data_IF_329757340845
#
_entry.id   IF_329757340845
#
_cell.length_a   1.000
_cell.length_b   1.000
_cell.length_c   1.000
_cell.angle_alpha   90.00
_cell.angle_beta   90.00
_cell.angle_gamma   90.00
#
_symmetry.space_group_name_H-M   'P 1'
#
loop_
_entity.id
_entity.type
_entity.pdbx_description
1 polymer ?
#
# COMPACT_ATOMS: atom_id res chain seq x y z
N UNK A 1 -28.61 -13.50 -1.13
CA UNK A 1 -29.33 -12.31 -0.13
C UNK A 1 -28.56 -11.77 0.86
N UNK A 2 -27.87 -11.08 1.33
CA UNK A 2 -27.73 -10.34 2.83
C UNK A 2 -29.67 -10.50 3.06
N UNK A 3 -29.22 -10.63 4.49
CA UNK A 3 -30.56 -10.98 4.91
C UNK A 3 -30.94 -9.30 5.85
N UNK A 4 -29.70 -8.53 5.87
CA UNK A 4 -30.15 -7.12 5.76
C UNK A 4 -30.63 -6.18 5.03
N UNK A 5 -30.10 -6.36 3.37
CA UNK A 5 -31.02 -6.16 2.34
C UNK A 5 -32.86 -5.89 2.55
N UNK A 6 -32.95 -7.10 2.33
CA UNK A 6 -34.17 -7.40 2.68
C UNK A 6 -35.70 -7.13 3.54
N UNK A 7 -34.48 -6.54 5.26
CA UNK A 7 -35.06 -6.08 6.08
C UNK A 7 -35.44 -4.49 5.33
N UNK A 8 -34.43 -4.09 5.00
CA UNK A 8 -34.30 -2.15 4.25
C UNK A 8 -35.61 -2.52 3.27
N UNK A 9 -35.62 -3.69 2.03
CA UNK A 9 -36.38 -3.52 1.11
C UNK A 9 -37.72 -3.46 2.19
N UNK A 10 -38.02 -4.34 2.47
CA UNK A 10 -39.24 -4.09 3.18
C UNK A 10 -40.13 -2.83 3.92
N UNK A 11 -39.09 -2.55 5.19
CA UNK A 11 -39.41 -1.15 5.35
C UNK A 11 -39.70 0.01 4.54
N UNK A 12 -38.91 -0.04 3.41
CA UNK A 12 -38.92 0.86 2.45
C UNK A 12 -40.57 1.01 1.58
N UNK A 13 -40.81 -0.03 0.83
CA UNK A 13 -42.29 -0.36 0.76
C UNK A 13 -43.33 -0.57 2.19
N UNK A 14 -42.82 -0.30 3.45
CA UNK A 14 -43.77 -0.11 4.36
C UNK A 14 -44.20 1.38 4.22
N UNK A 15 -42.93 2.13 4.52
CA UNK A 15 -43.24 4.07 4.59
C UNK A 15 -43.51 4.33 3.50
N UNK A 16 -43.08 3.88 1.86
CA UNK A 16 -43.80 3.99 0.84
C UNK A 16 -45.53 3.73 0.63
N UNK A 17 -46.17 3.17 0.82
CA UNK A 17 -47.13 2.43 1.03
C UNK A 17 -47.98 3.52 2.09
N UNK A 18 -47.25 3.97 3.13
CA UNK A 18 -48.08 4.64 3.89
C UNK A 18 -47.87 6.32 3.38
N UNK A 19 -46.92 6.75 2.51
CA UNK A 19 -47.72 7.84 1.71
C UNK A 19 -48.10 8.14 0.86
N UNK A 20 -48.45 6.93 0.41
CA UNK A 20 -49.19 6.83 -0.90
C UNK A 20 -50.74 6.88 -0.37
N UNK A 21 -50.86 6.19 0.80
CA UNK A 21 -52.46 5.89 1.60
C UNK A 21 -52.56 7.17 2.16
N UNK A 22 -51.72 7.82 2.48
CA UNK A 22 -51.95 9.20 3.05
C UNK A 22 -52.30 9.97 2.26
N UNK A 23 -51.57 10.27 0.63
CA UNK A 23 -52.00 11.00 -0.46
C UNK A 23 -53.43 10.27 -0.96
N UNK A 24 -53.88 9.15 -1.15
CA UNK A 24 -55.24 9.32 -1.40
C UNK A 24 -56.12 9.63 -0.67
N UNK A 25 -56.15 9.83 0.64
CA UNK A 25 -57.10 10.50 1.82
C UNK A 25 -56.94 11.84 1.91
N UNK A 26 -55.71 12.31 1.54
CA UNK A 26 -56.00 14.01 1.54
C UNK A 26 -57.10 14.64 1.18
N UNK A 27 -57.47 14.76 0.11
CA UNK A 27 -59.11 14.63 -0.48
C UNK A 27 -60.52 14.93 0.19
N UNK A 28 -60.39 14.02 0.80
CA UNK A 28 -61.51 13.92 1.70
C UNK A 28 -61.73 14.80 3.21
N UNK A 29 -60.14 15.33 3.19
CA UNK A 29 -60.10 16.08 5.18
C UNK A 29 -59.71 17.61 4.46
N UNK A 30 -60.06 18.24 4.98
CA UNK A 30 -60.73 19.78 5.22
C UNK A 30 -59.97 20.67 6.15
N UNK A 31 -59.35 21.78 5.75
CA UNK A 31 -59.05 22.82 7.12
C UNK A 31 -57.69 22.45 7.91
N UNK A 32 -57.57 22.74 8.93
CA UNK A 32 -56.46 21.74 9.83
C UNK A 32 -55.97 20.63 9.81
N UNK A 33 -57.08 19.54 9.67
CA UNK A 33 -56.90 18.27 9.77
C UNK A 33 -55.76 18.41 8.60
N UNK A 34 -56.29 18.90 6.85
CA UNK A 34 -55.53 18.48 5.88
C UNK A 34 -53.89 18.86 5.99
N UNK A 35 -54.06 19.96 6.95
CA UNK A 35 -52.21 20.74 7.17
C UNK A 35 -52.01 19.47 7.57
N UNK A 36 -52.33 19.21 9.08
CA UNK A 36 -51.43 17.43 9.56
C UNK A 36 -51.68 16.68 8.66
N UNK A 37 -52.24 15.84 7.67
CA UNK A 37 -52.16 14.62 6.81
C UNK A 37 -51.03 15.72 6.08
N UNK A 38 -50.63 16.53 5.40
CA UNK A 38 -49.44 17.30 4.70
C UNK A 38 -48.32 16.89 5.15
N UNK A 39 -48.15 17.23 6.11
CA UNK A 39 -47.04 17.07 7.18
C UNK A 39 -46.70 15.75 7.45
N UNK A 40 -47.63 14.94 7.53
CA UNK A 40 -47.74 13.17 7.45
C UNK A 40 -47.09 12.42 6.72
N UNK A 41 -47.36 12.90 5.19
CA UNK A 41 -46.98 12.49 4.07
C UNK A 41 -45.45 13.11 3.91
N UNK A 42 -45.06 14.15 4.23
CA UNK A 42 -43.95 15.04 4.50
C UNK A 42 -43.32 13.77 5.14
N UNK A 43 -43.24 13.88 6.09
CA UNK A 43 -42.51 12.59 7.26
C UNK A 43 -42.49 11.09 6.71
N UNK A 44 -43.42 10.71 6.31
CA UNK A 44 -43.39 9.16 5.35
C UNK A 44 -43.04 9.45 4.06
N UNK A 45 -42.64 10.30 3.29
CA UNK A 45 -41.93 9.93 1.74
C UNK A 45 -40.32 10.60 2.82
N UNK A 46 -40.16 11.67 3.76
CA UNK A 46 -38.67 11.50 3.63
C UNK A 46 -37.93 10.35 4.52
N UNK A 47 -38.72 9.79 5.56
CA UNK A 47 -38.16 8.12 6.09
C UNK A 47 -38.11 7.40 4.88
N UNK A 48 -39.15 7.45 3.89
CA UNK A 48 -38.74 6.34 2.32
C UNK A 48 -37.35 6.39 1.98
N UNK A 49 -36.75 7.62 1.83
CA UNK A 49 -35.96 8.58 1.14
C UNK A 49 -34.61 8.28 2.07
N UNK A 50 -34.51 8.39 3.56
CA UNK A 50 -33.69 7.76 4.35
C UNK A 50 -33.31 6.38 4.39
N UNK A 51 -34.50 5.31 4.23
CA UNK A 51 -34.09 3.74 3.97
C UNK A 51 -33.27 3.83 2.28
N UNK A 52 -33.87 4.44 1.47
CA UNK A 52 -33.08 4.28 0.46
C UNK A 52 -32.06 4.49 0.28
N UNK A 53 -31.49 5.48 1.02
CA UNK A 53 -30.05 5.90 1.15
C UNK A 53 -29.07 5.33 1.52
N UNK A 54 -29.98 4.12 2.84
CA UNK A 54 -29.07 3.24 3.62
C UNK A 54 -28.91 2.03 2.63
N UNK A 55 -30.43 2.40 2.68
CA UNK A 55 -30.10 0.67 1.00
C UNK A 55 -29.06 1.05 -0.05
N UNK A 56 -29.06 2.20 -0.47
CA UNK A 56 -27.93 2.32 -0.87
C UNK A 56 -26.17 2.47 -0.65
N UNK A 57 -25.96 2.44 0.57
CA UNK A 57 -24.44 2.08 1.06
C UNK A 57 -24.59 0.75 1.32
N UNK A 58 -25.31 -0.33 1.75
CA UNK A 58 -25.22 -1.52 1.79
C UNK A 58 -25.06 -2.45 0.33
N UNK A 59 -25.47 -1.44 -0.65
CA UNK A 59 -25.25 -1.98 -1.97
C UNK A 59 -23.64 -2.27 -2.04
N UNK A 60 -22.93 -0.86 -1.84
CA UNK A 60 -21.52 -1.02 -1.95
C UNK A 60 -20.73 -1.82 -1.14
N UNK A 61 -20.99 -2.25 0.11
CA UNK A 61 -20.44 -3.44 0.94
C UNK A 61 -20.72 -4.89 0.05
N UNK A 62 -21.60 -5.20 -0.76
CA UNK A 62 -21.86 -6.43 -1.63
C UNK A 62 -20.65 -6.98 -2.62
N UNK A 63 -20.29 -7.90 -3.11
CA UNK A 63 -19.65 -8.36 -3.84
C UNK A 63 -20.31 -7.80 -5.23
N UNK A 64 -19.45 -7.89 -6.27
CA UNK A 64 -19.54 -6.95 -7.65
C UNK A 64 -20.76 -7.68 -8.27
N UNK A 65 -20.60 -8.99 -8.49
CA UNK A 65 -21.71 -9.83 -9.11
C UNK A 65 -23.61 -10.01 -8.78
N UNK A 66 -23.68 -8.85 -7.54
CA UNK A 66 -24.85 -9.15 -7.08
C UNK A 66 -25.71 -7.60 -7.48
N UNK A 67 -24.43 -6.35 -7.34
CA UNK A 67 -24.45 -4.97 -7.20
C UNK A 67 -25.21 -4.53 -8.37
N UNK A 68 -25.15 -5.33 -9.58
CA UNK A 68 -25.92 -4.70 -10.52
C UNK A 68 -27.70 -5.04 -11.02
N UNK A 69 -27.81 -6.07 -9.95
CA UNK A 69 -29.42 -6.61 -10.28
C UNK A 69 -29.93 -5.60 -9.22
N UNK A 70 -29.62 -5.34 -7.70
CA UNK A 70 -29.71 -4.43 -6.81
C UNK A 70 -29.77 -3.19 -6.99
N UNK A 71 -28.90 -2.49 -7.92
CA UNK A 71 -28.34 -1.43 -8.36
C UNK A 71 -30.00 -0.23 -9.24
N UNK A 72 -30.60 -1.77 -10.07
CA UNK A 72 -32.19 -1.77 -11.11
C UNK A 72 -32.90 -1.45 -10.02
N UNK A 73 -33.10 -1.88 -8.64
CA UNK A 73 -33.95 -2.23 -8.17
C UNK A 73 -34.17 -0.82 -7.47
N UNK A 74 -33.01 -0.32 -6.93
CA UNK A 74 -33.10 1.27 -6.33
C UNK A 74 -33.18 1.81 -7.51
N UNK A 75 -32.55 2.18 -8.82
CA UNK A 75 -33.40 3.03 -9.49
C UNK A 75 -35.25 3.31 -9.91
N UNK A 76 -35.38 1.90 -9.70
CA UNK A 76 -36.89 1.32 -9.88
C UNK A 76 -37.49 2.31 -8.18
N UNK A 77 -37.36 2.47 -7.16
CA UNK A 77 -37.33 2.60 -5.77
C UNK A 77 -37.35 4.27 -5.97
N UNK A 78 -35.98 4.82 -6.44
CA UNK A 78 -36.04 6.60 -6.71
C UNK A 78 -37.34 6.42 -7.45
N UNK A 79 -37.65 6.39 -8.81
CA UNK A 79 -38.38 6.72 -9.79
C UNK A 79 -40.10 7.14 -8.68
N UNK A 80 -40.22 5.79 -8.42
CA UNK A 80 -41.02 5.67 -7.32
C UNK A 80 -41.97 6.76 -6.29
N UNK A 81 -40.64 7.11 -4.96
CA UNK A 81 -40.65 8.45 -4.81
C UNK A 81 -40.52 9.39 -5.14
N UNK A 82 -39.84 9.32 -6.16
CA UNK A 82 -39.92 10.97 -6.73
C UNK A 82 -41.68 11.10 -7.35
N UNK A 83 -42.16 10.42 -8.00
CA UNK A 83 -43.46 10.49 -8.06
C UNK A 83 -44.46 11.15 -7.23
N UNK A 84 -44.00 10.35 -5.94
CA UNK A 84 -45.00 10.03 -4.67
C UNK A 84 -44.55 12.01 -4.47
N UNK A 85 -43.07 12.17 -3.87
CA UNK A 85 -42.87 13.90 -3.63
C UNK A 85 -43.44 14.96 -4.65
N UNK A 86 -43.17 14.53 -5.92
CA UNK A 86 -44.06 15.22 -7.06
C UNK A 86 -45.53 15.46 -6.42
N UNK A 87 -46.09 14.38 -6.21
CA UNK A 87 -47.48 14.43 -5.61
C UNK A 87 -48.22 15.18 -4.32
N UNK A 88 -46.95 15.18 -3.41
CA UNK A 88 -46.96 15.70 -2.29
C UNK A 88 -46.89 17.58 -2.70
N UNK A 89 -45.73 17.46 -3.14
CA UNK A 89 -45.17 19.11 -3.37
C UNK A 89 -47.48 19.67 -4.00
N UNK A 90 -47.35 19.06 -5.54
CA UNK A 90 -48.83 20.12 -6.00
C UNK A 90 -49.64 20.03 -5.30
N UNK A 91 -50.04 18.90 -4.19
CA UNK A 91 -51.08 18.92 -2.69
C UNK A 91 -50.67 20.09 -2.08
N UNK A 92 -49.38 20.62 -1.72
CA UNK A 92 -48.98 21.22 -0.91
C UNK A 92 -49.02 23.13 -1.51
N UNK A 93 -48.32 23.01 -2.60
CA UNK A 93 -48.49 24.41 -3.27
C UNK A 93 -50.08 24.79 -3.51
N UNK A 94 -51.08 23.38 -3.76
CA UNK A 94 -52.60 24.02 -3.97
C UNK A 94 -53.20 24.65 -2.27
N UNK A 95 -52.26 24.06 -1.47
CA UNK A 95 -53.05 24.47 0.26
C UNK A 95 -52.44 25.74 0.26
N UNK A 96 -50.97 26.24 0.05
CA UNK A 96 -50.35 27.40 -0.12
C UNK A 96 -51.44 28.60 -0.76
N UNK A 97 -51.55 28.15 -1.63
CA UNK A 97 -52.72 28.82 -2.72
C UNK A 97 -53.86 29.20 -2.18
N UNK A 98 -54.77 28.34 -1.27
CA UNK A 98 -55.93 28.51 -0.31
C UNK A 98 -55.86 29.31 0.25
N UNK A 99 -54.54 29.36 1.31
CA UNK A 99 -54.26 29.64 2.62
C UNK A 99 -53.70 31.35 2.54
N UNK A 100 -53.53 31.85 1.02
CA UNK A 100 -52.67 32.87 0.55
C UNK A 100 -53.86 33.84 -0.69
N UNK A 101 -54.94 33.29 -1.30
CA UNK A 101 -56.04 33.93 -1.44
C UNK A 101 -57.34 33.91 -1.02
N UNK A 102 -57.15 33.71 0.65
CA UNK A 102 -58.85 33.07 0.76
C UNK A 102 -59.97 33.44 1.04
N UNK A 103 -61.05 33.22 0.85
CA UNK A 103 -62.32 33.17 0.03
C UNK A 103 -62.78 34.38 -0.03
N UNK A 104 -62.07 35.14 -1.22
CA UNK A 104 -62.89 36.31 -1.86
C UNK A 104 -64.11 36.72 -1.35
N UNK A 105 -65.39 36.09 -1.65
CA UNK A 105 -66.98 36.13 -1.68
C UNK A 105 -67.75 36.41 -0.96
N UNK A 106 -67.23 36.31 0.60
CA UNK A 106 -67.98 36.45 1.94
C UNK A 106 -67.76 37.28 2.79
N UNK A 107 -68.08 38.70 2.44
CA UNK A 107 -68.54 39.67 3.62
C UNK A 107 -68.32 40.94 3.61
N UNK A 108 -69.46 41.75 3.82
CA UNK A 108 -70.30 42.77 3.30
C UNK A 108 -69.04 44.05 3.48
N UNK A 109 -69.66 45.04 3.15
CA UNK A 109 -69.44 46.44 3.41
C UNK A 109 -68.54 47.41 4.35
N UNK A 110 -67.70 46.90 5.13
CA UNK A 110 -67.65 48.12 6.32
C UNK A 110 -65.78 48.49 6.70
N UNK A 111 -64.93 47.93 5.53
CA UNK A 111 -63.36 48.20 6.51
C UNK A 111 -62.49 48.38 5.35
N UNK A 112 -62.81 49.86 4.33
CA UNK A 112 -62.40 50.26 2.92
C UNK A 112 -61.04 51.07 3.84
N UNK A 113 -60.96 51.54 4.73
CA UNK A 113 -59.81 52.45 5.65
C UNK A 113 -59.18 51.91 6.05
N UNK A 114 -59.08 50.91 6.65
CA UNK A 114 -58.04 49.79 7.16
C UNK A 114 -57.64 49.02 6.95
N UNK A 115 -58.45 48.66 5.91
CA UNK A 115 -57.54 47.63 4.80
C UNK A 115 -56.82 48.28 4.08
N UNK A 116 -56.57 49.46 3.99
CA UNK A 116 -55.60 50.05 2.62
C UNK A 116 -54.06 50.29 3.60
N UNK A 117 -54.28 50.66 4.97
CA UNK A 117 -52.98 50.90 5.60
C UNK A 117 -52.43 49.71 5.81
N UNK A 118 -52.91 48.31 6.30
CA UNK A 118 -52.87 47.32 6.05
C UNK A 118 -52.55 47.16 4.92
N UNK A 119 -52.91 47.33 3.92
CA UNK A 119 -52.41 46.37 2.74
C UNK A 119 -50.75 47.33 2.39
N UNK A 120 -50.86 48.66 2.67
CA UNK A 120 -49.30 48.98 2.32
C UNK A 120 -48.46 48.81 3.57
N UNK A 121 -48.71 48.49 4.48
CA UNK A 121 -48.05 47.67 5.75
C UNK A 121 -47.33 46.63 5.57
N UNK A 122 -48.25 45.51 4.66
CA UNK A 122 -47.71 44.11 4.33
C UNK A 122 -47.57 44.65 2.87
N UNK A 123 -47.33 45.43 2.16
CA UNK A 123 -46.35 45.73 0.82
C UNK A 123 -45.28 45.89 1.68
N UNK A 124 -45.08 46.99 2.46
CA UNK A 124 -43.68 47.49 2.81
C UNK A 124 -42.83 45.82 3.81
N UNK A 125 -43.95 45.20 4.64
CA UNK A 125 -43.14 44.51 5.42
C UNK A 125 -42.80 42.91 4.29
N UNK A 126 -43.45 42.86 3.43
CA UNK A 126 -43.00 42.03 1.97
C UNK A 126 -42.19 42.29 1.63
N UNK A 127 -41.31 44.04 0.75
CA UNK A 127 -40.10 44.55 0.61
C UNK A 127 -39.35 44.32 1.53
N UNK A 128 -39.69 44.54 2.68
CA UNK A 128 -38.21 44.00 3.60
C UNK A 128 -37.82 42.96 3.49
N UNK A 129 -39.22 42.00 3.96
CA UNK A 129 -38.91 40.49 3.45
C UNK A 129 -37.85 40.31 2.42
N UNK A 130 -38.28 40.69 0.84
CA UNK A 130 -37.30 40.92 -0.15
C UNK A 130 -36.14 41.03 -0.36
N UNK A 131 -35.97 41.87 0.48
CA UNK A 131 -34.40 43.40 0.68
C UNK A 131 -33.79 42.30 1.93
N UNK A 132 -34.01 41.58 2.71
CA UNK A 132 -33.21 40.43 3.43
C UNK A 132 -33.60 39.09 2.38
N UNK A 133 -34.06 38.79 1.57
CA UNK A 133 -34.14 37.58 1.49
C UNK A 133 -33.26 37.81 -0.14
N UNK A 134 -32.83 39.14 -0.58
CA UNK A 134 -31.80 39.42 -1.38
C UNK A 134 -30.12 39.62 -1.13
N UNK A 135 -30.51 40.04 -0.07
CA UNK A 135 -29.27 40.36 1.05
C UNK A 135 -28.81 38.50 1.01
N UNK A 136 -29.60 37.83 2.02
CA UNK A 136 -29.27 36.29 2.29
C UNK A 136 -29.04 35.76 0.69
N UNK A 137 -29.36 36.07 -0.61
CA UNK A 137 -28.94 35.09 -2.05
C UNK A 137 -28.14 35.67 -2.31
N UNK A 138 -27.65 36.94 -1.92
CA UNK A 138 -26.20 37.47 -2.16
C UNK A 138 -25.28 36.91 -1.09
N UNK A 139 -25.67 37.13 -0.04
CA UNK A 139 -24.14 36.31 0.68
C UNK A 139 -23.99 34.39 0.36
N UNK A 140 -25.18 33.73 0.25
CA UNK A 140 -25.06 32.35 -0.54
C UNK A 140 -24.68 32.50 -1.80
N UNK A 141 -24.63 33.09 -2.42
CA UNK A 141 -24.17 33.17 -4.21
C UNK A 141 -22.35 33.34 -3.75
N UNK A 142 -22.11 34.44 -3.21
CA UNK A 142 -20.69 34.50 -2.59
C UNK A 142 -19.93 33.80 -1.90
N UNK A 143 -20.70 32.56 -0.99
CA UNK A 143 -20.62 31.47 -0.60
C UNK A 143 -19.82 30.28 -1.33
N UNK A 144 -20.99 30.00 -2.15
CA UNK A 144 -20.99 29.26 -3.56
C UNK A 144 -20.17 29.35 -4.01
N UNK A 145 -19.48 30.72 -4.67
CA UNK A 145 -18.37 31.09 -5.81
C UNK A 145 -16.81 31.00 -5.01
N UNK A 146 -16.74 30.59 -3.64
CA UNK A 146 -15.47 30.39 -3.09
C UNK A 146 -15.80 29.27 -2.46
N UNK A 147 -16.77 28.81 -2.18
CA UNK A 147 -16.55 26.89 -2.13
C UNK A 147 -16.37 26.32 -3.55
N UNK A 148 -16.80 26.94 -4.96
CA UNK A 148 -16.55 26.82 -6.27
C UNK A 148 -14.94 27.12 -6.43
N UNK A 149 -14.58 28.22 -5.96
CA UNK A 149 -13.03 28.35 -6.17
C UNK A 149 -12.40 27.44 -5.35
N UNK A 150 -12.89 26.65 -4.36
CA UNK A 150 -11.90 25.71 -3.93
C UNK A 150 -12.20 24.20 -4.07
N UNK A 151 -12.92 23.74 -4.98
CA UNK A 151 -13.38 22.88 -5.45
C UNK A 151 -12.30 22.61 -6.52
N UNK A 152 -12.37 23.66 -7.71
CA UNK A 152 -11.82 23.84 -8.56
C UNK A 152 -10.26 23.55 -8.03
N UNK A 153 -9.91 24.30 -7.48
CA UNK A 153 -8.02 24.45 -6.73
C UNK A 153 -7.93 22.89 -6.41
N UNK A 154 -8.70 22.28 -5.65
CA UNK A 154 -8.85 20.70 -5.11
C UNK A 154 -8.50 19.82 -6.53
N UNK A 155 -9.55 19.88 -7.59
CA UNK A 155 -9.62 19.18 -8.54
C UNK A 155 -8.58 19.34 -9.36
N UNK A 156 -7.55 20.59 -9.55
CA UNK A 156 -6.10 21.03 -10.25
C UNK A 156 -5.46 19.96 -9.55
N UNK A 157 -5.17 20.32 -8.22
CA UNK A 157 -4.41 19.27 -7.26
C UNK A 157 -4.66 17.91 -7.38
N UNK A 158 -5.54 17.80 -7.56
CA UNK A 158 -6.25 16.01 -7.57
C UNK A 158 -5.23 15.80 -9.46
N UNK A 159 -5.68 16.52 -10.02
CA UNK A 159 -5.11 16.34 -11.91
C UNK A 159 -3.83 16.37 -11.67
N UNK A 160 -3.02 16.87 -10.77
CA UNK A 160 -1.57 16.92 -10.89
C UNK A 160 -0.72 15.69 -10.12
N UNK A 161 -1.74 15.34 -9.27
CA UNK A 161 -1.56 13.85 -8.33
C UNK A 161 -1.59 12.53 -9.34
N UNK A 162 -2.83 12.34 -10.56
CA UNK A 162 -3.39 11.83 -10.94
C UNK A 162 -1.64 11.93 -12.45
N UNK A 163 -1.80 12.79 -12.62
CA UNK A 163 -1.00 13.02 -13.80
C UNK A 163 0.80 12.49 -13.26
N UNK A 164 1.12 12.77 -11.75
CA UNK A 164 2.54 12.32 -11.33
C UNK A 164 2.60 10.80 -11.15
N UNK A 165 1.10 10.29 -10.77
CA UNK A 165 0.88 8.94 -10.55
C UNK A 165 1.46 7.76 -11.98
N UNK A 166 0.81 8.72 -13.05
CA UNK A 166 0.50 8.29 -14.13
C UNK A 166 2.04 8.29 -15.01
N UNK A 167 2.66 9.31 -14.67
CA UNK A 167 4.32 9.25 -14.83
C UNK A 167 5.20 8.33 -14.33
N UNK A 168 4.92 7.98 -12.98
CA UNK A 168 5.00 7.17 -12.40
C UNK A 168 4.82 5.53 -13.38
N UNK A 169 4.02 4.89 -13.43
CA UNK A 169 3.76 4.04 -14.29
C UNK A 169 4.40 4.04 -15.26
N UNK A 170 4.37 4.97 -16.07
CA UNK A 170 5.38 5.04 -17.75
C UNK A 170 6.78 4.18 -17.26
N UNK A 171 7.34 5.29 -15.92
CA UNK A 171 8.53 5.33 -16.12
C UNK A 171 8.69 3.43 -15.24
N UNK A 172 7.66 3.30 -14.52
CA UNK A 172 7.74 1.42 -14.23
C UNK A 172 7.46 0.57 -14.91
N UNK A 173 6.64 0.64 -16.21
CA UNK A 173 6.82 0.21 -17.55
C UNK A 173 7.81 0.30 -18.43
N UNK A 174 8.81 1.08 -18.35
CA UNK A 174 10.11 0.91 -18.98
C UNK A 174 11.31 0.13 -18.37
N UNK A 175 11.20 0.31 -16.94
CA UNK A 175 11.66 -0.81 -16.47
C UNK A 175 11.52 -1.89 -16.47
N UNK A 176 9.88 -2.19 -16.51
CA UNK A 176 9.83 -3.88 -16.71
C UNK A 176 10.15 -4.00 -18.04
N UNK A 177 10.18 -3.57 -19.16
CA UNK A 177 10.31 -3.87 -20.13
C UNK A 177 11.78 -4.09 -20.42
N UNK A 178 13.27 -3.66 -19.77
CA UNK A 178 14.28 -3.68 -19.65
C UNK A 178 14.67 -4.60 -18.97
N UNK A 179 13.83 -5.02 -17.94
CA UNK A 179 14.22 -6.17 -17.37
C UNK A 179 14.12 -7.12 -17.88
N UNK A 180 12.57 -7.58 -18.99
CA UNK A 180 12.46 -8.78 -19.78
C UNK A 180 13.19 -8.35 -20.99
N UNK A 181 13.57 -7.68 -21.36
CA UNK A 181 14.65 -7.51 -22.34
C UNK A 181 16.16 -8.73 -21.38
N UNK A 182 16.58 -7.74 -20.23
CA UNK A 182 17.71 -8.53 -20.07
C UNK A 182 17.28 -10.26 -19.76
N UNK A 183 16.29 -10.27 -19.07
CA UNK A 183 15.79 -11.83 -19.03
C UNK A 183 15.88 -12.34 -20.34
N UNK A 184 14.92 -12.15 -21.28
CA UNK A 184 15.59 -12.82 -22.79
C UNK A 184 17.09 -13.05 -23.30
N UNK A 185 17.93 -12.02 -22.57
CA UNK A 185 19.20 -12.08 -23.23
C UNK A 185 20.09 -12.98 -22.26
N UNK A 186 19.78 -13.27 -20.73
CA UNK A 186 19.85 -14.03 -19.73
C UNK A 186 19.59 -15.44 -20.30
N UNK A 187 18.33 -15.99 -20.56
CA UNK A 187 17.91 -17.26 -21.13
C UNK A 187 18.59 -17.48 -22.45
N UNK A 188 18.83 -16.79 -22.99
CA UNK A 188 19.39 -17.43 -24.40
C UNK A 188 21.03 -17.78 -23.70
N UNK A 189 21.55 -17.05 -23.49
CA UNK A 189 23.45 -17.47 -22.37
C UNK A 189 23.01 -18.73 -21.85
N UNK A 190 22.00 -18.82 -20.85
CA UNK A 190 22.09 -20.33 -20.11
C UNK A 190 21.59 -21.08 -21.45
N UNK A 191 20.77 -20.98 -22.70
CA UNK A 191 20.09 -22.46 -23.29
C UNK A 191 21.44 -22.66 -24.22
N UNK A 192 22.66 -21.72 -24.37
CA UNK A 192 23.92 -21.61 -25.58
C UNK A 192 24.73 -22.35 -24.55
N UNK A 193 25.20 -22.12 -23.05
CA UNK A 193 26.27 -22.93 -22.25
C UNK A 193 25.18 -24.08 -21.89
N UNK A 194 24.32 -24.58 -22.02
CA UNK A 194 23.78 -25.73 -21.67
C UNK A 194 23.41 -26.47 -22.83
N UNK A 195 24.16 -25.84 -24.28
CA UNK A 195 24.46 -26.77 -25.21
C UNK A 195 25.82 -26.92 -26.01
N UNK A 196 26.63 -26.28 -25.34
CA UNK A 196 27.94 -26.16 -24.92
C UNK A 196 28.37 -27.51 -24.14
N UNK A 197 27.66 -27.07 -23.00
CA UNK A 197 27.98 -28.33 -22.03
C UNK A 197 27.43 -29.56 -22.29
N UNK A 198 26.74 -29.67 -22.69
CA UNK A 198 26.57 -31.34 -23.97
C UNK A 198 27.11 -31.95 -24.81
N UNK A 199 27.73 -30.80 -25.31
CA UNK A 199 28.92 -31.10 -26.82
C UNK A 199 29.53 -31.55 -26.21
N UNK A 200 30.43 -30.91 -25.30
CA UNK A 200 31.68 -31.27 -24.12
C UNK A 200 31.41 -32.96 -23.77
N UNK A 201 30.43 -33.10 -23.28
CA UNK A 201 29.94 -34.23 -22.46
C UNK A 201 29.41 -35.61 -23.53
N UNK A 202 29.40 -35.21 -24.68
CA UNK A 202 29.21 -36.07 -25.66
C UNK A 202 30.32 -36.13 -26.60
N UNK A 203 31.53 -35.41 -27.02
CA UNK A 203 32.56 -35.46 -27.09
C UNK A 203 33.71 -36.69 -25.90
N UNK A 204 33.69 -36.25 -24.72
CA UNK A 204 34.13 -36.96 -23.42
C UNK A 204 33.86 -38.43 -23.60
N UNK A 205 32.63 -38.79 -23.95
CA UNK A 205 31.65 -39.94 -24.01
C UNK A 205 32.39 -40.65 -25.50
N UNK A 206 32.75 -40.25 -26.68
CA UNK A 206 33.10 -40.43 -27.89
C UNK A 206 33.90 -40.89 -27.42
N UNK A 207 35.22 -40.29 -26.84
CA UNK A 207 36.34 -40.31 -26.29
C UNK A 207 36.95 -41.41 -25.61
N UNK A 208 35.94 -41.78 -24.55
CA UNK A 208 36.16 -42.54 -23.86
C UNK A 208 35.57 -44.04 -24.11
N UNK A 209 34.33 -44.22 -25.73
CA UNK A 209 34.07 -45.56 -26.13
C UNK A 209 35.55 -45.64 -27.09
N UNK A 210 35.99 -44.43 -27.87
CA UNK A 210 37.05 -44.96 -28.44
C UNK A 210 38.76 -45.61 -27.92
N UNK A 211 38.95 -44.93 -26.22
CA UNK A 211 39.54 -45.82 -25.85
C UNK A 211 39.70 -46.91 -25.40
N UNK A 212 38.27 -47.18 -25.32
CA UNK A 212 37.68 -48.57 -24.79
C UNK A 212 37.57 -49.70 -26.12
N UNK A 213 37.48 -49.38 -26.94
CA UNK A 213 37.45 -50.01 -28.39
C UNK A 213 39.06 -50.09 -28.85
N UNK A 214 39.99 -49.09 -28.75
CA UNK A 214 41.47 -49.38 -28.69
C UNK A 214 42.06 -49.77 -27.28
N UNK A 215 41.46 -50.02 -26.33
CA UNK A 215 41.81 -51.04 -25.26
C UNK A 215 41.51 -52.37 -25.51
N UNK A 216 40.28 -52.37 -26.00
CA UNK A 216 39.47 -53.85 -26.35
C UNK A 216 40.55 -54.54 -27.55
N UNK A 217 40.42 -54.23 -28.49
CA UNK A 217 41.39 -54.85 -29.35
C UNK A 217 43.14 -54.59 -28.97
N UNK A 218 43.49 -53.74 -27.87
CA UNK A 218 44.94 -54.07 -27.38
C UNK A 218 44.78 -54.78 -26.50
N UNK A 219 43.69 -55.70 -25.63
CA UNK A 219 43.52 -56.72 -25.11
C UNK A 219 43.86 -57.66 -25.84
N UNK A 220 43.36 -58.06 -26.79
CA UNK A 220 43.60 -59.19 -27.69
C UNK A 220 45.07 -59.07 -28.19
N UNK A 221 45.77 -58.14 -28.66
CA UNK A 221 47.04 -58.23 -28.96
C UNK A 221 48.59 -57.94 -27.50
N UNK A 222 47.97 -57.55 -26.24
CA UNK A 222 48.53 -57.34 -25.32
C UNK A 222 48.32 -57.92 -23.81
N UNK A 223 48.58 -59.89 -24.58
CA UNK A 223 49.19 -61.10 -23.41
C UNK A 223 50.36 -60.73 -23.60
N UNK A 224 51.41 -59.79 -24.60
CA UNK A 224 52.82 -59.73 -25.10
C UNK A 224 53.66 -58.58 -24.37
N UNK A 225 52.91 -57.74 -23.93
CA UNK A 225 53.83 -56.67 -23.48
C UNK A 225 53.04 -55.36 -22.67
N UNK A 226 53.26 -55.57 -20.81
CA UNK A 226 53.21 -54.83 -20.39
C UNK A 226 54.49 -54.16 -19.42
N UNK A 227 54.50 -52.91 -19.56
CA UNK A 227 55.70 -52.38 -18.40
C UNK A 227 55.25 -50.68 -19.31
N UNK A 228 55.40 -50.00 -18.04
CA UNK A 228 55.26 -48.57 -17.48
C UNK A 228 54.55 -47.62 -17.55
N UNK A 229 54.12 -47.52 -16.60
CA UNK A 229 53.64 -45.50 -15.55
C UNK A 229 53.58 -44.49 -16.77
N UNK A 230 52.79 -43.70 -16.84
CA UNK A 230 52.21 -41.88 -16.63
C UNK A 230 52.90 -41.12 -14.97
N UNK A 231 53.47 -40.38 -15.15
CA UNK A 231 53.08 -39.02 -13.81
C UNK A 231 51.81 -37.98 -14.53
N UNK A 232 51.06 -38.13 -12.93
CA UNK A 232 50.16 -36.60 -13.28
C UNK A 232 50.82 -35.19 -12.96
N UNK A 233 50.15 -34.25 -13.53
CA UNK A 233 50.61 -32.83 -13.59
C UNK A 233 49.43 -32.06 -12.74
N UNK A 234 49.22 -31.32 -11.73
CA UNK A 234 48.15 -30.77 -11.14
C UNK A 234 48.35 -29.18 -11.32
N UNK A 235 47.38 -28.62 -12.08
CA UNK A 235 47.06 -27.06 -11.92
C UNK A 235 46.97 -26.53 -10.71
N UNK A 236 47.16 -25.16 -10.14
CA UNK A 236 47.11 -24.47 -9.02
C UNK A 236 45.62 -24.21 -8.52
N UNK A 237 45.16 -24.68 -7.73
CA UNK A 237 44.02 -23.80 -6.51
C UNK A 237 43.95 -22.09 -6.68
N UNK A 238 42.96 -21.89 -7.22
CA UNK A 238 42.52 -20.03 -6.30
C UNK A 238 42.39 -20.49 -5.26
N UNK A 239 42.50 -20.18 -3.76
CA UNK A 239 42.23 -20.47 -2.90
C UNK A 239 41.16 -19.67 -2.00
N UNK A 240 39.79 -19.27 -1.48
CA UNK A 240 39.14 -18.38 -1.55
C UNK A 240 39.13 -18.64 0.07
N UNK A 241 38.67 -17.99 0.48
CA UNK A 241 38.39 -17.54 1.97
C UNK A 241 39.11 -17.99 3.09
N UNK A 242 40.16 -18.00 3.43
CA UNK A 242 41.14 -18.90 4.57
C UNK A 242 41.44 -17.86 5.29
N UNK A 243 40.90 -17.64 6.62
CA UNK A 243 41.50 -17.57 8.31
C UNK A 243 42.94 -17.83 8.15
N UNK A 244 44.00 -16.98 7.98
CA UNK A 244 45.28 -17.49 8.00
C UNK A 244 45.48 -17.86 9.70
N UNK A 245 46.36 -19.23 9.58
CA UNK A 245 46.78 -19.36 11.19
C UNK A 245 47.59 -18.82 11.41
N UNK A 246 47.50 -17.95 12.89
CA UNK A 246 48.87 -17.02 13.43
C UNK A 246 49.66 -17.96 12.94
N UNK A 247 51.40 -17.16 13.03
CA UNK A 247 52.57 -17.35 13.11
C UNK A 247 53.06 -17.71 14.68
N UNK A 248 53.66 -18.49 15.29
CA UNK A 248 53.99 -18.89 16.43
C UNK A 248 54.95 -17.25 16.73
N UNK A 249 54.35 -16.38 17.71
CA UNK A 249 54.89 -15.44 18.22
C UNK A 249 53.94 -14.02 17.97
N UNK A 250 52.88 -14.02 16.78
CA UNK A 250 52.56 -12.92 15.88
C UNK A 250 50.51 -13.32 16.61
N UNK A 251 50.16 -13.68 17.44
CA UNK A 251 49.49 -13.27 17.79
C UNK A 251 48.12 -12.82 18.30
N UNK A 252 47.38 -12.14 17.77
CA UNK A 252 46.25 -11.18 18.44
C UNK A 252 45.23 -11.74 19.34
N UNK A 253 44.85 -10.76 20.07
CA UNK A 253 43.61 -11.07 20.57
C UNK A 253 42.37 -10.35 20.38
N UNK A 254 41.36 -10.78 20.26
CA UNK A 254 39.95 -10.34 20.02
C UNK A 254 38.91 -11.10 21.18
N UNK A 255 38.11 -10.28 21.68
CA UNK A 255 37.22 -10.53 22.40
C UNK A 255 35.55 -10.09 22.23
N UNK A 256 34.80 -11.14 21.55
CA UNK A 256 33.60 -11.08 21.35
C UNK A 256 32.38 -11.08 22.80
N UNK A 257 31.44 -9.75 22.79
CA UNK A 257 30.57 -9.87 24.16
C UNK A 257 29.12 -11.01 23.07
N UNK A 258 28.40 -11.74 23.29
CA UNK A 258 27.57 -12.21 22.83
C UNK A 258 25.96 -11.53 23.35
N UNK A 259 24.88 -11.54 22.47
CA UNK A 259 23.94 -11.32 22.65
C UNK A 259 23.82 -11.77 24.33
N UNK A 260 24.19 -13.07 24.93
CA UNK A 260 23.47 -13.27 25.99
C UNK A 260 24.54 -12.48 27.08
N UNK A 261 25.41 -11.38 26.43
CA UNK A 261 26.20 -11.00 27.49
C UNK A 261 27.79 -12.17 28.25
N UNK A 262 27.73 -13.37 27.17
CA UNK A 262 29.22 -13.99 27.74
C UNK A 262 29.81 -13.46 26.35
N UNK A 263 31.41 -13.64 27.41
CA UNK A 263 32.79 -13.09 26.44
C UNK A 263 33.06 -14.59 26.13
N UNK A 264 33.86 -14.01 24.79
CA UNK A 264 34.56 -15.25 24.24
C UNK A 264 35.74 -14.99 23.16
N UNK A 265 37.31 -15.25 23.70
CA UNK A 265 38.20 -14.82 23.70
C UNK A 265 38.39 -15.54 22.47
N UNK A 266 39.26 -15.20 21.29
CA UNK A 266 39.91 -15.71 20.30
C UNK A 266 41.53 -15.14 19.77
N UNK A 267 42.15 -15.83 19.49
CA UNK A 267 43.92 -15.65 19.03
C UNK A 267 43.10 -15.41 17.51
N UNK A 268 43.80 -14.51 17.25
CA UNK A 268 43.85 -14.61 15.64
C UNK A 268 44.67 -13.69 15.10
N UNK A 269 45.15 -13.80 13.75
CA UNK A 269 45.74 -13.13 13.03
C UNK A 269 45.73 -12.23 12.14
N UNK A 270 46.76 -10.96 12.10
CA UNK A 270 46.77 -9.95 11.52
C UNK A 270 46.30 -9.78 10.01
N UNK A 271 45.53 -9.05 10.23
CA UNK A 271 44.86 -8.65 8.39
C UNK A 271 43.61 -9.37 8.04
N UNK A 272 43.35 -10.27 9.11
CA UNK A 272 41.93 -11.18 8.90
C UNK A 272 40.72 -10.02 9.94
N UNK A 273 39.43 -10.10 8.82
CA UNK A 273 38.25 -9.42 9.35
C UNK A 273 37.50 -10.10 10.57
N UNK A 274 36.62 -8.75 11.12
CA UNK A 274 35.87 -9.71 12.41
C UNK A 274 35.21 -10.31 12.14
N UNK A 275 34.25 -10.08 11.25
CA UNK A 275 33.13 -10.75 10.28
C UNK A 275 33.75 -12.94 10.20
N UNK A 276 34.88 -12.76 9.76
CA UNK A 276 35.54 -13.69 9.01
C UNK A 276 36.04 -14.57 10.07
N UNK A 277 36.38 -14.04 11.71
CA UNK A 277 36.87 -14.69 12.91
C UNK A 277 35.46 -14.74 13.33
N UNK A 278 34.29 -13.76 13.30
CA UNK A 278 33.20 -14.25 14.03
C UNK A 278 32.29 -15.70 13.43
N UNK A 279 32.17 -15.67 12.13
CA UNK A 279 31.97 -16.90 11.28
C UNK A 279 33.18 -18.64 11.52
N UNK A 280 33.90 -18.24 11.51
CA UNK A 280 34.61 -19.13 11.84
C UNK A 280 34.74 -20.11 13.27
N UNK A 281 34.60 -18.96 14.21
CA UNK A 281 34.38 -19.69 15.52
C UNK A 281 32.61 -19.88 15.91
N UNK A 282 32.13 -19.53 15.15
CA UNK A 282 30.59 -20.10 15.30
C UNK A 282 30.10 -19.22 16.22
N UNK A 283 30.35 -18.14 15.96
CA UNK A 283 29.35 -17.14 16.77
C UNK A 283 28.23 -16.68 15.42
N UNK A 284 27.08 -16.14 16.36
CA UNK A 284 25.87 -15.57 15.90
C UNK A 284 25.76 -14.32 15.54
N UNK A 285 26.70 -14.34 14.17
CA UNK A 285 26.64 -12.93 13.04
C UNK A 285 26.45 -13.51 11.82
N UNK A 286 25.56 -12.96 11.31
CA UNK A 286 24.81 -13.45 10.27
C UNK A 286 25.68 -13.30 8.67
N UNK A 287 26.34 -11.95 8.25
CA UNK A 287 27.13 -11.26 7.68
C UNK A 287 26.37 -11.52 5.91
N UNK A 288 25.21 -11.11 5.79
CA UNK A 288 24.31 -11.97 4.55
C UNK A 288 25.14 -11.48 3.10
N UNK A 289 25.98 -10.24 3.73
CA UNK A 289 26.58 -9.57 2.14
C UNK A 289 27.76 -10.58 1.82
N UNK A 290 27.79 -11.51 2.77
CA UNK A 290 29.68 -11.88 2.53
C UNK A 290 31.21 -11.13 2.45
N UNK A 291 30.52 -10.20 3.08
CA UNK A 291 31.36 -8.42 3.77
C UNK A 291 31.70 -8.08 2.11
N UNK A 292 30.53 -7.46 1.73
CA UNK A 292 30.81 -6.58 0.25
C UNK A 292 30.19 -5.43 0.53
N UNK A 293 30.09 -4.94 1.60
CA UNK A 293 29.16 -3.77 2.55
C UNK A 293 28.14 -3.40 1.69
N UNK A 294 27.39 -4.46 1.60
CA UNK A 294 26.26 -4.58 0.71
C UNK A 294 24.88 -4.63 2.30
N UNK A 295 25.06 -4.57 3.57
CA UNK A 295 24.10 -5.09 4.56
C UNK A 295 24.57 -4.74 5.58
N UNK A 296 23.92 -4.45 6.75
CA UNK A 296 24.03 -4.42 7.86
C UNK A 296 24.07 -5.53 8.89
N UNK A 297 23.90 -6.49 8.52
CA UNK A 297 23.99 -7.37 9.08
C UNK A 297 25.05 -8.14 10.01
N UNK A 298 25.88 -7.78 9.58
CA UNK A 298 27.46 -7.64 10.54
C UNK A 298 28.02 -6.62 11.24
N UNK A 299 26.78 -5.58 11.66
CA UNK A 299 26.69 -4.57 12.60
C UNK A 299 28.04 -5.25 13.78
N UNK A 300 28.49 -4.21 14.67
CA UNK A 300 29.28 -4.84 15.81
C UNK A 300 29.03 -3.39 16.38
N UNK A 301 29.53 -3.14 17.88
CA UNK A 301 29.59 -2.07 18.97
C UNK A 301 31.41 -2.50 19.52
N UNK A 302 31.90 -1.52 18.96
CA UNK A 302 33.53 -1.45 19.48
C UNK A 302 33.45 -0.74 20.89
N UNK A 303 34.20 -0.92 21.87
CA UNK A 303 35.05 -0.40 22.97
C UNK A 303 35.17 0.65 22.88
N UNK A 304 34.81 1.96 23.06
CA UNK A 304 35.36 3.33 23.34
C UNK A 304 36.94 3.30 23.12
N UNK A 305 37.66 2.50 24.11
CA UNK A 305 39.33 2.51 24.29
C UNK A 305 40.16 2.57 22.80
N UNK A 306 39.13 1.40 22.12
CA UNK A 306 39.79 1.11 20.39
C UNK A 306 39.47 1.60 19.42
N UNK A 307 38.09 2.34 20.02
CA UNK A 307 37.46 3.26 18.41
C UNK A 307 38.50 4.30 17.69
N UNK A 308 39.24 4.81 18.52
CA UNK A 308 40.18 5.78 17.84
C UNK A 308 41.30 5.24 16.61
N UNK A 309 41.36 4.19 17.13
CA UNK A 309 42.73 3.31 16.34
C UNK A 309 42.05 2.57 15.21
N UNK A 310 40.58 2.36 15.09
CA UNK A 310 40.34 2.02 13.57
C UNK A 310 39.90 3.45 12.99
N UNK A 311 40.31 2.94 11.89
CA UNK A 311 40.21 4.00 10.19
C UNK A 311 38.17 4.10 10.32
N UNK A 312 38.09 5.51 10.35
CA UNK A 312 36.46 6.28 10.03
C UNK A 312 35.86 5.60 9.15
N UNK A 313 34.85 5.25 9.27
CA UNK A 313 33.81 4.19 8.35
C UNK A 313 33.33 5.28 6.56
N UNK A 314 33.32 4.47 5.84
CA UNK A 314 33.50 5.14 4.63
C UNK A 314 31.99 5.77 4.17
N UNK A 315 31.80 6.61 3.43
CA UNK A 315 30.16 6.73 3.14
C UNK A 315 29.49 5.63 3.04
N UNK A 316 29.77 4.82 2.11
CA UNK A 316 29.32 3.54 2.03
C UNK A 316 28.81 2.63 2.83
N UNK A 317 29.76 2.18 4.02
CA UNK A 317 29.84 1.94 5.39
C UNK A 317 28.96 2.87 6.23
N UNK A 318 28.85 4.01 6.30
CA UNK A 318 27.87 4.96 6.74
C UNK A 318 26.17 5.06 6.79
N UNK A 319 26.10 4.75 5.18
CA UNK A 319 24.73 4.79 4.37
C UNK A 319 24.37 3.46 4.88
N UNK A 320 24.59 2.24 4.91
CA UNK A 320 24.54 0.63 5.57
C UNK A 320 24.49 1.02 7.30
N UNK A 321 25.02 1.30 7.76
CA UNK A 321 24.90 1.73 9.27
C UNK A 321 23.72 2.34 9.91
N UNK A 322 23.43 3.08 8.52
CA UNK A 322 22.30 3.85 9.23
C UNK A 322 20.72 3.05 9.07
N UNK A 323 21.09 1.83 8.83
CA UNK A 323 20.05 0.69 8.82
C UNK A 323 20.56 -0.18 9.92
N UNK A 324 21.26 -0.35 10.59
CA UNK A 324 21.72 -1.02 11.76
C UNK A 324 20.57 -0.60 12.57
N UNK A 325 20.43 -2.17 13.62
CA UNK A 325 19.18 -1.61 14.83
C UNK A 325 20.38 -1.57 15.67
N UNK A 326 20.15 -0.27 16.68
CA UNK A 326 20.19 -0.01 17.98
C UNK A 326 21.81 0.37 17.47
N UNK A 327 21.70 1.03 16.73
CA UNK A 327 23.29 2.23 16.36
C UNK A 327 23.25 2.75 17.91
N UNK A 328 25.00 2.76 17.86
CA UNK A 328 25.83 3.50 19.00
C UNK A 328 27.11 4.78 18.12
N UNK A 329 27.65 5.81 18.96
CA UNK A 329 28.23 6.41 18.44
C UNK A 329 29.78 5.37 17.80
N UNK A 330 29.98 4.37 18.56
CA UNK A 330 31.20 3.76 18.44
C UNK A 330 30.66 2.15 17.21
N UNK A 331 29.25 2.43 16.75
CA UNK A 331 28.95 1.31 15.88
C UNK A 331 30.10 1.28 14.71
N UNK A 332 30.67 0.06 14.18
CA UNK A 332 30.70 -0.09 12.99
C UNK A 332 29.89 -1.49 12.09
N UNK A 333 30.99 -1.73 11.01
CA UNK A 333 30.53 -2.92 10.27
C UNK A 333 31.84 -3.83 9.95
N UNK A 334 31.28 -4.82 11.00
CA UNK A 334 32.75 -5.88 11.35
C UNK A 334 33.48 -6.93 9.71
N UNK A 335 32.76 -6.21 8.88
CA UNK A 335 33.50 -6.71 7.68
C UNK A 335 34.45 -5.85 7.06
N UNK A 336 34.48 -4.39 7.31
CA UNK A 336 35.26 -3.22 7.30
C UNK A 336 36.75 -3.40 8.16
N UNK A 337 36.32 -3.88 9.35
CA UNK A 337 37.42 -3.91 10.42
C UNK A 337 38.00 -4.94 10.04
N UNK A 338 39.02 -4.74 9.89
CA UNK A 338 40.46 -5.72 10.11
C UNK A 338 41.51 -5.47 11.29
N UNK A 339 41.92 -6.82 11.50
CA UNK A 339 42.73 -6.92 12.99
C UNK A 339 43.98 -6.22 12.51
N UNK A 340 44.20 -5.32 12.98
CA UNK A 340 46.12 -4.58 12.98
C UNK A 340 47.01 -4.77 14.48
N UNK A 341 47.92 -4.77 14.49
CA UNK A 341 49.14 -5.09 15.62
C UNK A 341 48.30 -4.29 16.89
N UNK A 342 47.63 -2.69 16.73
CA UNK A 342 47.27 -1.35 17.52
C UNK A 342 46.25 -2.46 17.80
N UNK A 343 45.31 -3.11 18.25
CA UNK A 343 43.98 -3.32 17.95
C UNK A 343 43.93 -4.77 18.66
N UNK A 344 45.70 -4.94 19.00
CA UNK A 344 45.50 -5.98 20.28
C UNK A 344 44.63 -5.87 21.63
N UNK A 345 44.22 -7.02 21.79
CA UNK A 345 42.96 -6.99 22.86
C UNK A 345 41.76 -6.15 22.47
N UNK A 346 41.38 -6.25 21.50
CA UNK A 346 40.30 -5.44 20.52
C UNK A 346 38.61 -6.48 21.51
N UNK A 347 37.91 -5.15 22.12
CA UNK A 347 36.76 -5.76 22.69
C UNK A 347 35.36 -5.37 21.87
N UNK A 348 34.63 -6.37 21.62
CA UNK A 348 33.42 -6.27 20.25
C UNK A 348 32.47 -6.69 21.21
N UNK A 349 30.77 -5.83 20.83
CA UNK A 349 29.76 -6.49 21.44
C UNK A 349 29.35 -6.76 20.36
N UNK A 350 28.28 -7.59 20.32
CA UNK A 350 27.33 -7.93 19.01
C UNK A 350 26.00 -7.46 19.71
N UNK A 351 24.99 -6.83 18.70
CA UNK A 351 23.71 -6.21 19.30
C UNK A 351 22.86 -7.11 19.17
N UNK A 352 21.65 -6.85 20.11
CA UNK A 352 21.08 -7.66 20.52
C UNK A 352 19.75 -8.52 19.33
N UNK A 353 19.96 -7.85 18.23
CA UNK A 353 19.28 -7.79 17.01
C UNK A 353 19.51 -7.40 15.78
N UNK A 354 19.93 -8.37 14.62
CA UNK A 354 20.32 -7.52 13.32
C UNK A 354 19.25 -8.18 12.25
N UNK A 355 18.92 -7.14 11.75
CA UNK A 355 17.53 -6.98 10.21
C UNK A 355 18.22 -7.51 8.89
N UNK A 356 18.19 -8.58 8.07
CA UNK A 356 18.51 -8.71 6.75
C UNK A 356 17.17 -7.83 6.27
N UNK A 357 17.34 -7.09 5.44
CA UNK A 357 16.29 -6.42 4.67
C UNK A 357 15.63 -7.43 3.64
N UNK A 358 14.82 -8.73 3.54
CA UNK A 358 14.80 -9.51 2.75
C UNK A 358 13.43 -8.89 1.65
N UNK A 359 13.48 -9.39 0.00
CA UNK A 359 12.05 -8.82 0.15
C UNK A 359 10.91 -9.72 0.25
N UNK A 360 11.25 -10.23 1.19
CA UNK A 360 9.73 -11.22 1.70
C UNK A 360 8.87 -10.62 2.58
N UNK A 361 9.62 -9.41 3.61
CA UNK A 361 8.81 -9.04 4.79
C UNK A 361 7.73 -7.70 4.28
N UNK A 362 7.46 -8.23 2.81
CA UNK A 362 6.25 -7.30 2.59
C UNK A 362 5.29 -8.05 1.95
N UNK A 363 5.11 -9.31 2.40
CA UNK A 363 4.01 -10.43 1.52
C UNK A 363 2.69 -10.76 2.80
#
# INVERSE_FOLDING_TARGET
>A
MSDSFTAYESDFQLALQEAKTKISQIDSVEGEQRKQYLKAIEAATDEALEVLDQMGIEIQSLPSNQRSSYNAKIRQYKLQIDETKNKYKQLADSQDKRDLFGGRYRDGEEAVADSQRKQLLNNHSSLDRSSQRLQESQRIALETEHIGGNILNDLRSQREQITGARNTLQQADTYIDKSVQTLKSMGRRLLANKFISYAIIGVLILLIFLVLLIRFNNVQSSIIKYCYSKEFHSSSILKHGHIHKPKPGEELHITFITKDGKQHSYEVAEGDNILDIAQANNLDMEGACGGSCACSTCHIIVDPEYYDEIPEPDDDENDMLDLAFGLTETSRLGCQVKMTKELDGLRVALPAMTRNLQNKDFN
#
